data_IF_529344459000
#
_entry.id   IF_529344459000
#
_cell.length_a   1.000
_cell.length_b   1.000
_cell.length_c   1.000
_cell.angle_alpha   90.00
_cell.angle_beta   90.00
_cell.angle_gamma   90.00
#
_symmetry.space_group_name_H-M   'P 1'
#
loop_
_entity.id
_entity.type
_entity.pdbx_description
1 polymer ?
#
# COMPACT_ATOMS: atom_id res chain seq x y z
N UNK A 1 40.07 -1.95 -35.69
CA UNK A 1 41.44 -2.37 -35.44
C UNK A 1 40.98 -2.98 -33.65
N UNK A 2 42.66 -3.80 -33.34
CA UNK A 2 42.69 -4.45 -32.61
C UNK A 2 42.75 -3.23 -30.85
N UNK A 3 42.49 -3.62 -29.27
CA UNK A 3 43.18 -4.60 -28.77
C UNK A 3 42.08 -5.65 -27.77
N UNK A 4 42.88 -6.10 -27.26
CA UNK A 4 42.08 -7.24 -25.74
C UNK A 4 43.42 -7.63 -24.71
N UNK A 5 42.83 -7.62 -23.53
CA UNK A 5 43.37 -7.70 -22.15
C UNK A 5 42.19 -8.45 -21.44
N UNK A 6 41.61 -9.04 -20.82
CA UNK A 6 42.44 -10.76 -20.30
C UNK A 6 42.62 -10.00 -18.33
N UNK A 7 42.84 -10.75 -17.52
CA UNK A 7 42.59 -12.46 -17.11
C UNK A 7 42.99 -12.48 -15.76
N UNK A 8 41.58 -13.50 -15.15
CA UNK A 8 42.05 -14.41 -14.05
C UNK A 8 41.18 -15.15 -13.37
N UNK A 9 41.61 -16.13 -11.92
CA UNK A 9 40.66 -17.12 -11.69
C UNK A 9 41.50 -17.47 -10.10
N UNK A 10 40.29 -18.17 -9.37
CA UNK A 10 40.65 -18.82 -8.42
C UNK A 10 39.96 -19.95 -7.59
N UNK A 11 40.25 -21.04 -6.88
CA UNK A 11 39.06 -21.90 -6.65
C UNK A 11 39.44 -22.86 -5.48
N UNK A 12 38.36 -23.34 -5.28
CA UNK A 12 37.93 -25.09 -4.22
C UNK A 12 38.97 -25.00 -2.77
N UNK A 13 38.53 -25.93 -1.71
CA UNK A 13 38.07 -27.23 -1.72
C UNK A 13 37.77 -28.09 -0.71
N UNK A 14 37.09 -29.45 -0.13
CA UNK A 14 37.13 -30.77 0.19
C UNK A 14 36.63 -30.95 1.62
N UNK A 15 36.28 -32.05 2.18
CA UNK A 15 35.71 -32.70 3.18
C UNK A 15 35.97 -34.07 3.83
N UNK A 16 35.45 -34.23 4.93
CA UNK A 16 35.67 -35.60 5.70
C UNK A 16 34.63 -35.61 7.39
N UNK A 17 34.25 -35.94 7.97
CA UNK A 17 33.93 -37.39 7.83
C UNK A 17 35.08 -38.74 8.96
N UNK A 18 34.70 -39.49 9.85
CA UNK A 18 33.39 -40.49 10.15
C UNK A 18 33.32 -41.11 11.49
N UNK A 19 33.22 -42.04 12.33
CA UNK A 19 31.66 -42.45 13.17
C UNK A 19 31.91 -43.35 14.48
N UNK A 20 32.03 -44.47 14.22
CA UNK A 20 31.10 -45.78 15.33
C UNK A 20 31.45 -46.42 16.25
N UNK A 21 31.17 -47.29 17.01
CA UNK A 21 31.11 -48.14 17.90
C UNK A 21 30.08 -49.23 18.57
N UNK A 22 30.36 -50.26 19.18
CA UNK A 22 29.63 -51.31 19.44
C UNK A 22 30.11 -51.47 21.18
N UNK A 23 29.30 -52.56 21.93
CA UNK A 23 28.16 -53.47 21.93
C UNK A 23 28.03 -54.99 23.26
N UNK A 24 26.81 -55.50 23.49
CA UNK A 24 26.85 -57.01 24.24
C UNK A 24 26.54 -56.74 25.37
N UNK A 25 25.12 -57.45 25.85
CA UNK A 25 25.02 -58.43 27.00
C UNK A 25 23.89 -58.95 27.16
N UNK A 26 23.14 -59.93 27.86
CA UNK A 26 21.86 -60.46 27.68
C UNK A 26 21.15 -61.39 29.09
N UNK A 27 19.90 -61.21 28.97
CA UNK A 27 19.41 -62.07 30.18
C UNK A 27 17.75 -62.07 30.23
N UNK A 28 17.42 -63.72 30.53
CA UNK A 28 15.86 -63.59 30.21
C UNK A 28 14.54 -63.21 30.86
N UNK A 29 13.62 -63.15 30.08
CA UNK A 29 12.53 -62.32 30.83
C UNK A 29 11.39 -63.19 29.61
N UNK A 30 9.90 -62.95 30.34
CA UNK A 30 8.48 -63.56 29.77
C UNK A 30 8.74 -62.93 28.38
N UNK A 31 8.77 -63.75 27.76
CA UNK A 31 8.77 -63.54 26.04
C UNK A 31 7.90 -62.59 25.33
N UNK A 32 8.35 -61.29 24.79
CA UNK A 32 8.07 -59.86 24.50
C UNK A 32 8.57 -60.49 23.05
N UNK A 33 7.28 -59.98 21.91
CA UNK A 33 8.25 -60.41 20.79
C UNK A 33 8.81 -58.95 19.79
N UNK A 34 9.19 -58.42 20.54
CA UNK A 34 9.87 -57.12 20.63
C UNK A 34 10.37 -56.70 21.95
N UNK A 35 11.63 -55.82 21.80
CA UNK A 35 12.48 -54.94 23.16
C UNK A 35 12.08 -53.51 22.72
N UNK A 36 12.24 -53.37 21.12
CA UNK A 36 12.19 -51.58 20.48
C UNK A 36 11.38 -51.93 19.68
N UNK A 37 11.14 -50.73 18.89
CA UNK A 37 10.30 -50.68 17.32
C UNK A 37 11.05 -51.75 16.14
N UNK A 38 12.59 -51.30 16.28
CA UNK A 38 13.07 -52.20 15.40
C UNK A 38 12.96 -53.58 14.94
N UNK A 39 12.69 -54.27 16.14
CA UNK A 39 12.51 -55.46 16.21
C UNK A 39 11.32 -55.79 15.39
N UNK A 40 10.38 -55.09 15.45
CA UNK A 40 8.72 -55.24 15.03
C UNK A 40 9.05 -55.30 13.23
N UNK A 41 8.41 -55.85 12.86
CA UNK A 41 8.55 -56.04 11.46
C UNK A 41 6.96 -54.60 10.59
N UNK A 42 8.04 -54.17 9.56
CA UNK A 42 7.28 -52.97 8.92
C UNK A 42 7.10 -51.82 9.80
N UNK A 43 6.20 -50.49 10.20
CA UNK A 43 5.63 -49.41 10.38
C UNK A 43 4.87 -50.00 11.71
N UNK A 44 5.42 -51.16 12.58
CA UNK A 44 4.80 -51.65 13.76
C UNK A 44 6.03 -50.88 14.88
N UNK A 45 5.16 -50.56 15.78
CA UNK A 45 5.93 -50.17 17.28
C UNK A 45 6.17 -50.99 17.86
N UNK A 46 7.10 -51.40 19.28
CA UNK A 46 7.22 -52.10 20.63
C UNK A 46 6.38 -51.34 21.43
N UNK A 47 5.63 -52.44 21.55
CA UNK A 47 4.25 -51.44 23.10
C UNK A 47 3.91 -52.71 23.82
N UNK A 48 4.66 -52.27 25.49
CA UNK A 48 4.66 -53.79 26.20
C UNK A 48 5.06 -54.56 26.08
N UNK A 49 6.09 -54.79 25.05
CA UNK A 49 6.85 -56.25 24.32
C UNK A 49 6.19 -57.13 23.34
N UNK A 50 4.61 -56.26 23.04
CA UNK A 50 3.54 -56.66 21.50
C UNK A 50 4.00 -55.70 20.53
N UNK A 51 4.29 -55.96 19.46
CA UNK A 51 4.47 -55.01 18.13
C UNK A 51 2.87 -54.42 17.61
N UNK A 52 2.25 -53.78 18.54
CA UNK A 52 1.17 -52.55 17.66
C UNK A 52 1.38 -51.88 16.58
N UNK A 53 0.75 -52.24 15.98
CA UNK A 53 0.10 -50.98 14.60
C UNK A 53 0.24 -49.36 15.49
N UNK A 54 1.29 -48.30 14.72
CA UNK A 54 0.86 -46.73 15.69
C UNK A 54 -0.33 -46.57 15.30
N UNK A 55 -1.12 -45.91 16.18
CA UNK A 55 -2.26 -46.10 15.98
C UNK A 55 -2.66 -44.27 15.04
N UNK A 56 -2.74 -44.51 13.70
CA UNK A 56 -2.50 -43.55 12.90
C UNK A 56 -4.50 -43.20 13.15
N UNK A 57 -4.74 -42.00 14.11
CA UNK A 57 -5.43 -41.66 14.31
C UNK A 57 -5.60 -40.06 13.22
N UNK A 58 -5.71 -40.56 11.74
CA UNK A 58 -5.90 -39.83 10.96
C UNK A 58 -7.65 -39.61 10.42
N UNK A 59 -8.20 -38.83 11.87
CA UNK A 59 -9.68 -37.91 11.69
C UNK A 59 -9.30 -37.54 10.90
N UNK A 60 -10.09 -37.21 9.79
CA UNK A 60 -10.06 -36.55 8.63
C UNK A 60 -10.77 -35.09 9.40
N UNK A 61 -10.98 -34.99 10.43
CA UNK A 61 -11.61 -33.47 11.05
C UNK A 61 -10.82 -32.27 10.83
N UNK A 62 -10.91 -31.94 9.82
CA UNK A 62 -10.12 -30.31 9.56
C UNK A 62 -9.85 -29.60 10.30
N UNK A 63 -8.54 -29.18 10.53
CA UNK A 63 -8.17 -28.71 11.52
C UNK A 63 -9.11 -27.14 12.18
N UNK A 64 -9.67 -27.10 12.94
CA UNK A 64 -10.29 -25.30 13.33
C UNK A 64 -9.24 -24.59 12.41
N UNK A 65 -9.29 -24.29 11.58
CA UNK A 65 -8.28 -22.75 11.28
C UNK A 65 -8.73 -21.69 12.47
N UNK A 66 -7.81 -20.94 13.21
CA UNK A 66 -7.98 -20.34 13.80
C UNK A 66 -9.73 -19.23 13.75
N UNK A 67 -10.36 -18.85 14.17
CA UNK A 67 -11.73 -18.18 13.57
C UNK A 67 -11.11 -16.74 13.27
N UNK A 68 -11.18 -17.03 11.65
CA UNK A 68 -10.47 -16.10 10.60
C UNK A 68 -11.37 -14.49 11.30
N UNK A 69 -10.25 -13.71 11.87
CA UNK A 69 -10.96 -12.39 12.45
C UNK A 69 -11.49 -11.96 11.38
N UNK A 70 -12.47 -11.80 10.44
CA UNK A 70 -13.36 -10.53 9.94
C UNK A 70 -12.66 -9.58 10.49
N UNK A 71 -11.86 -8.99 10.45
CA UNK A 71 -11.42 -7.82 10.15
C UNK A 71 -12.32 -6.83 8.99
N UNK A 72 -13.25 -6.43 9.27
CA UNK A 72 -14.22 -5.62 8.51
C UNK A 72 -13.53 -5.36 7.19
N UNK A 73 -13.67 -5.71 5.87
CA UNK A 73 -13.32 -5.31 4.55
C UNK A 73 -12.39 -3.96 5.28
N UNK A 74 -11.00 -3.63 4.96
CA UNK A 74 -10.73 -2.40 5.31
C UNK A 74 -11.28 -1.26 3.91
N UNK A 75 -11.98 -0.14 4.75
CA UNK A 75 -12.50 0.42 3.88
C UNK A 75 -12.15 1.16 2.32
N UNK A 76 -12.25 0.35 1.43
CA UNK A 76 -11.26 0.73 -0.03
C UNK A 76 -12.02 1.89 -0.62
N UNK A 77 -12.65 2.89 0.19
CA UNK A 77 -13.18 4.26 -0.49
C UNK A 77 -11.65 4.57 -1.70
N UNK A 78 -12.12 4.32 -2.84
CA UNK A 78 -11.76 4.80 -3.72
C UNK A 78 -11.77 6.52 -4.29
N UNK A 79 -10.66 6.86 -4.93
CA UNK A 79 -10.65 8.53 -5.78
C UNK A 79 -11.96 8.55 -7.04
N UNK A 80 -12.75 8.81 -6.69
CA UNK A 80 -14.19 8.98 -8.16
C UNK A 80 -14.11 10.19 -8.53
N UNK A 81 -13.16 10.67 -9.71
CA UNK A 81 -13.11 11.84 -10.74
C UNK A 81 -14.80 12.60 -10.86
N UNK A 82 -14.48 13.93 -10.89
CA UNK A 82 -15.60 14.90 -10.71
C UNK A 82 -15.33 15.02 -11.87
N UNK A 83 -16.21 15.44 -12.69
CA UNK A 83 -16.25 16.45 -13.75
C UNK A 83 -16.18 17.76 -13.67
N UNK A 84 -15.21 18.35 -14.32
CA UNK A 84 -15.20 19.86 -14.07
C UNK A 84 -16.29 20.28 -15.61
N UNK A 85 -16.88 21.28 -15.29
CA UNK A 85 -18.36 21.31 -16.09
C UNK A 85 -18.48 23.04 -16.53
N UNK A 86 -18.01 24.20 -16.75
CA UNK A 86 -18.06 25.78 -16.93
C UNK A 86 -17.54 25.73 -15.28
N UNK A 87 -18.32 26.98 -14.95
CA UNK A 87 -18.40 26.92 -13.69
C UNK A 87 -18.39 26.28 -12.38
N UNK A 88 -19.01 24.88 -12.54
CA UNK A 88 -19.36 24.01 -11.31
C UNK A 88 -18.41 22.51 -11.57
N UNK A 89 -17.85 22.58 -10.31
CA UNK A 89 -16.93 21.08 -9.88
C UNK A 89 -17.39 20.35 -8.55
N UNK A 90 -18.06 19.41 -9.26
CA UNK A 90 -19.03 19.40 -7.84
C UNK A 90 -19.69 19.74 -6.90
N UNK A 91 -19.21 20.21 -5.36
CA UNK A 91 -19.96 20.64 -4.78
C UNK A 91 -19.51 22.27 -4.69
N UNK A 92 -17.95 22.38 -5.01
CA UNK A 92 -17.59 23.39 -5.47
C UNK A 92 -18.61 24.65 -6.84
N UNK A 93 -17.94 26.02 -6.84
CA UNK A 93 -18.66 27.08 -7.70
C UNK A 93 -17.33 27.84 -8.21
N UNK A 94 -16.31 28.14 -9.42
CA UNK A 94 -15.76 28.84 -9.43
C UNK A 94 -16.30 30.36 -10.10
N UNK A 95 -16.16 31.34 -9.54
CA UNK A 95 -16.47 32.88 -9.73
C UNK A 95 -14.94 33.95 -9.94
N UNK A 96 -14.64 33.98 -10.98
CA UNK A 96 -13.56 35.01 -11.00
C UNK A 96 -12.16 34.26 -11.13
N UNK A 97 -11.83 34.50 -9.66
CA UNK A 97 -10.64 33.70 -8.74
C UNK A 97 -11.06 32.97 -7.86
N UNK A 98 -12.29 33.56 -7.40
CA UNK A 98 -12.92 32.63 -5.85
C UNK A 98 -13.45 31.28 -6.33
N UNK A 99 -13.16 30.41 -5.51
CA UNK A 99 -13.33 29.22 -5.63
C UNK A 99 -14.89 28.90 -4.21
N UNK A 100 -15.30 29.00 -4.78
CA UNK A 100 -16.58 28.97 -3.72
C UNK A 100 -17.32 27.59 -3.27
N UNK A 101 -17.60 27.92 -1.88
CA UNK A 101 -17.93 26.53 -1.32
C UNK A 101 -19.51 26.75 -0.38
N UNK A 102 -20.73 26.22 -0.57
CA UNK A 102 -21.80 26.21 0.08
C UNK A 102 -21.59 25.46 1.92
N UNK A 103 -20.68 26.23 2.30
CA UNK A 103 -21.22 25.90 3.75
C UNK A 103 -21.96 26.11 4.33
N UNK A 104 -21.99 25.94 6.03
CA UNK A 104 -23.51 25.91 7.04
C UNK A 104 -23.30 27.30 7.47
N UNK A 105 -22.04 28.25 7.41
CA UNK A 105 -22.25 29.40 7.48
C UNK A 105 -22.47 30.39 6.56
N UNK A 106 -22.57 29.83 5.33
CA UNK A 106 -22.78 30.91 4.20
C UNK A 106 -21.68 30.27 2.77
N UNK A 107 -21.84 31.06 2.18
CA UNK A 107 -21.04 30.68 0.65
C UNK A 107 -19.63 31.51 1.24
N UNK A 108 -18.52 30.18 1.68
CA UNK A 108 -16.84 30.76 0.99
C UNK A 108 -16.33 30.71 0.02
N UNK A 109 -14.70 31.06 0.06
CA UNK A 109 -14.11 30.94 -0.85
C UNK A 109 -12.97 30.04 -0.36
N UNK A 110 -12.64 29.44 -0.89
CA UNK A 110 -11.52 27.87 -0.22
C UNK A 110 -10.25 28.50 -0.51
N UNK A 111 -9.45 29.88 -1.52
CA UNK A 111 -8.70 30.16 -1.88
C UNK A 111 -7.94 31.44 -0.80
N UNK A 112 -8.78 31.45 0.36
CA UNK A 112 -8.41 32.57 1.38
C UNK A 112 -7.69 31.03 2.49
N UNK A 113 -7.82 29.77 2.28
CA UNK A 113 -6.81 28.89 2.78
C UNK A 113 -5.93 28.56 1.84
N UNK A 114 -6.05 28.40 0.77
CA UNK A 114 -4.80 27.72 -0.18
C UNK A 114 -3.83 28.63 -0.43
N UNK A 115 -3.88 29.73 -0.36
CA UNK A 115 -2.88 30.82 -0.77
C UNK A 115 -2.86 31.98 0.20
N UNK A 116 -2.15 32.92 0.60
CA UNK A 116 -1.92 33.65 1.69
C UNK A 116 -2.35 34.98 1.14
N UNK A 117 -2.23 35.86 -0.25
CA UNK A 117 -2.92 37.32 -0.66
C UNK A 117 -3.96 36.26 -2.02
N UNK A 118 -5.14 35.76 -1.70
CA UNK A 118 -5.69 35.39 -3.17
C UNK A 118 -6.09 36.64 -3.99
N UNK A 119 -6.12 37.82 -3.76
CA UNK A 119 -6.28 38.98 -4.71
C UNK A 119 -5.37 39.53 -5.73
N UNK A 120 -4.23 38.51 -5.55
CA UNK A 120 -3.16 38.86 -6.28
C UNK A 120 -3.00 37.79 -7.43
N UNK A 121 -3.76 36.73 -7.12
CA UNK A 121 -3.97 35.29 -8.41
C UNK A 121 -4.57 36.18 -9.89
N UNK A 122 -3.85 36.03 -10.18
CA UNK A 122 -3.94 36.88 -11.66
C UNK A 122 -5.49 36.11 -12.68
N UNK A 123 -5.14 34.73 -12.08
CA UNK A 123 -6.08 33.80 -12.40
C UNK A 123 -5.94 32.77 -11.62
N UNK A 124 -7.67 31.96 -11.06
CA UNK A 124 -7.58 30.93 -11.18
C UNK A 124 -8.71 29.27 -11.77
N UNK A 125 -7.81 28.53 -11.73
CA UNK A 125 -8.84 27.08 -12.06
C UNK A 125 -8.50 25.91 -11.67
N UNK A 126 -9.50 24.89 -11.32
CA UNK A 126 -9.33 23.61 -11.00
C UNK A 126 -9.06 22.68 -12.39
N UNK A 127 -7.85 22.00 -12.18
CA UNK A 127 -7.49 21.24 -13.49
C UNK A 127 -8.20 19.67 -13.33
N UNK A 128 -8.04 19.32 -12.25
CA UNK A 128 -8.53 17.92 -11.68
C UNK A 128 -9.19 18.12 -10.55
N UNK A 129 -10.48 17.33 -10.21
CA UNK A 129 -10.99 17.20 -8.95
C UNK A 129 -11.84 15.57 -8.37
N UNK A 130 -11.54 15.52 -7.41
CA UNK A 130 -11.79 13.96 -7.22
C UNK A 130 -12.39 14.24 -5.37
N UNK A 131 -13.71 13.43 -5.54
CA UNK A 131 -14.13 13.16 -4.22
C UNK A 131 -13.46 11.54 -4.11
N UNK A 132 -13.15 11.52 -2.39
CA UNK A 132 -12.81 10.28 -1.63
C UNK A 132 -14.26 10.29 -0.69
N UNK A 133 -14.63 9.29 -0.96
CA UNK A 133 -16.01 9.54 0.09
C UNK A 133 -16.74 10.56 -0.07
N UNK A 134 -17.66 10.28 0.77
CA UNK A 134 -18.40 11.42 1.09
C UNK A 134 -18.23 12.99 1.35
N UNK A 135 -17.11 12.74 2.11
CA UNK A 135 -16.98 14.13 3.07
C UNK A 135 -15.22 14.51 2.37
N UNK A 136 -14.71 13.61 2.24
CA UNK A 136 -12.95 14.03 1.33
C UNK A 136 -13.43 14.70 0.41
N UNK A 137 -12.60 16.01 -0.59
CA UNK A 137 -12.48 16.27 -1.79
C UNK A 137 -10.25 16.22 -2.00
N UNK A 138 -10.42 16.24 -3.37
CA UNK A 138 -9.03 16.53 -3.57
C UNK A 138 -9.53 17.34 -4.88
N UNK A 139 -8.79 19.07 -4.56
CA UNK A 139 -8.69 19.46 -6.21
C UNK A 139 -7.25 19.97 -6.15
N UNK A 140 -6.65 19.96 -7.65
CA UNK A 140 -5.63 20.24 -8.19
C UNK A 140 -5.96 21.49 -8.72
N UNK A 141 -5.77 22.89 -8.30
CA UNK A 141 -5.82 24.11 -8.63
C UNK A 141 -4.33 24.98 -9.16
N UNK A 142 -4.59 25.44 -10.41
CA UNK A 142 -3.66 26.40 -11.04
C UNK A 142 -3.64 27.73 -10.61
N UNK A 143 -2.85 28.72 -10.33
CA UNK A 143 -2.84 30.28 -10.35
C UNK A 143 -1.95 31.14 -10.75
N UNK A 144 -2.33 32.44 -10.92
CA UNK A 144 -1.66 33.36 -11.97
C UNK A 144 -0.75 34.13 -11.34
N UNK A 145 0.05 33.21 -10.05
CA UNK A 145 0.64 34.16 -9.00
C UNK A 145 2.15 34.47 -9.29
N UNK A 146 3.21 33.58 -10.44
CA UNK A 146 4.12 33.62 -10.65
C UNK A 146 4.56 34.46 -11.61
N UNK A 147 3.61 35.31 -12.20
CA UNK A 147 4.16 36.52 -13.39
C UNK A 147 4.24 35.82 -14.29
N UNK A 148 5.42 36.14 -15.61
CA UNK A 148 5.59 35.03 -16.95
C UNK A 148 6.82 34.37 -16.70
N UNK A 149 6.85 33.64 -15.38
CA UNK A 149 7.95 33.12 -15.50
C UNK A 149 7.85 31.27 -15.23
N UNK A 150 6.77 31.14 -15.28
CA UNK A 150 5.94 29.80 -15.03
C UNK A 150 4.30 29.93 -16.02
N UNK A 151 3.96 29.82 -16.56
CA UNK A 151 2.35 29.40 -16.54
C UNK A 151 1.14 29.13 -15.87
N UNK A 152 1.94 28.83 -14.50
CA UNK A 152 0.76 28.53 -13.48
C UNK A 152 1.75 27.70 -12.48
N UNK A 153 1.55 28.73 -11.16
CA UNK A 153 1.45 27.74 -10.06
C UNK A 153 0.45 27.16 -9.72
N UNK A 154 1.01 25.40 -9.47
CA UNK A 154 -0.02 24.37 -9.09
C UNK A 154 0.10 24.34 -7.92
N UNK A 155 -1.33 23.38 -6.99
CA UNK A 155 -1.71 22.83 -6.11
C UNK A 155 -2.62 22.01 -5.98
N UNK A 156 -1.88 20.83 -4.86
CA UNK A 156 -2.96 19.80 -4.47
C UNK A 156 -3.32 20.54 -3.00
N UNK A 157 -4.74 20.01 -2.98
CA UNK A 157 -5.60 20.65 -1.92
C UNK A 157 -6.55 19.71 -1.65
N UNK A 158 -6.38 19.58 -0.14
CA UNK A 158 -7.60 17.98 0.29
C UNK A 158 -8.53 19.03 1.14
N UNK A 159 -9.80 19.37 1.29
CA UNK A 159 -11.03 19.57 1.64
C UNK A 159 -11.48 18.96 2.42
N UNK A 160 -12.28 19.10 3.70
CA UNK A 160 -13.19 18.61 4.57
C UNK A 160 -14.40 18.84 4.71
N UNK A 161 -15.51 18.53 3.85
CA UNK A 161 -16.71 19.05 4.76
C UNK A 161 -17.75 18.64 5.75
N UNK A 162 -17.05 17.77 6.62
CA UNK A 162 -17.51 17.95 7.81
C UNK A 162 -16.82 19.61 9.02
N UNK A 163 -15.45 19.57 8.49
CA UNK A 163 -14.85 20.84 9.35
C UNK A 163 -15.27 21.87 8.38
N UNK A 164 -15.72 21.89 6.86
CA UNK A 164 -15.59 23.19 6.54
C UNK A 164 -14.22 24.24 5.74
N UNK A 165 -13.24 22.97 5.73
CA UNK A 165 -11.81 23.55 5.73
C UNK A 165 -10.89 22.81 4.62
N UNK A 166 -10.11 23.48 4.11
CA UNK A 166 -8.91 22.84 3.77
C UNK A 166 -7.91 22.17 5.00
N UNK A 167 -7.90 20.67 4.92
CA UNK A 167 -7.02 20.54 5.61
C UNK A 167 -5.87 19.46 5.19
N UNK A 168 -5.48 19.92 4.13
CA UNK A 168 -3.98 19.71 4.22
C UNK A 168 -3.56 20.19 2.76
N UNK A 169 -2.31 21.43 1.97
CA UNK A 169 -2.07 21.85 0.78
C UNK A 169 -0.36 21.77 0.32
N UNK A 170 -0.02 21.62 -0.51
CA UNK A 170 1.00 21.19 -1.17
C UNK A 170 1.47 21.99 -2.23
N UNK A 171 2.33 22.24 -2.88
CA UNK A 171 2.72 22.94 -4.05
C UNK A 171 2.85 21.94 -5.32
N UNK A 172 2.94 21.88 -6.44
CA UNK A 172 3.20 20.96 -7.15
C UNK A 172 4.70 21.93 -8.49
N UNK A 173 5.69 21.34 -8.57
CA UNK A 173 6.72 22.04 -8.89
C UNK A 173 6.80 21.54 -10.45
N UNK A 174 6.86 22.52 -11.84
CA UNK A 174 7.07 22.57 -12.89
C UNK A 174 6.40 23.66 -13.85
N UNK A 175 6.99 24.29 -14.64
CA UNK A 175 6.06 24.96 -15.18
C UNK A 175 5.17 24.25 -16.48
N UNK A 176 4.66 23.30 -16.24
CA UNK A 176 4.14 22.69 -17.68
C UNK A 176 2.24 23.37 -17.70
N UNK A 177 1.54 23.76 -18.57
CA UNK A 177 0.66 23.83 -18.74
C UNK A 177 -0.30 22.77 -18.53
N UNK A 178 -0.12 21.53 -18.73
CA UNK A 178 -0.57 20.44 -18.65
C UNK A 178 -0.19 19.39 -17.50
N UNK A 179 -1.26 19.52 -16.44
CA UNK A 179 -1.45 18.91 -15.14
C UNK A 179 -2.07 17.24 -15.71
N UNK A 180 -1.18 16.26 -15.12
CA UNK A 180 -1.63 14.84 -15.80
C UNK A 180 -2.17 14.05 -13.80
N UNK A 181 -3.19 13.13 -13.84
CA UNK A 181 -3.82 12.44 -12.68
C UNK A 181 -3.99 11.31 -12.60
N UNK A 182 -3.56 10.39 -12.06
CA UNK A 182 -3.83 9.07 -12.03
C UNK A 182 -4.30 8.81 -10.89
N UNK A 183 -5.35 7.57 -10.48
CA UNK A 183 -6.49 7.35 -9.27
C UNK A 183 -6.08 5.96 -9.69
N UNK A 184 -5.59 4.61 -8.23
CA UNK A 184 -5.85 3.76 -8.12
C UNK A 184 -6.27 3.91 -6.74
N UNK A 185 -7.26 3.10 -6.50
CA UNK A 185 -7.59 2.59 -5.14
C UNK A 185 -7.79 4.17 -4.28
N UNK A 186 -7.18 3.72 -3.34
CA UNK A 186 -6.81 5.04 -2.34
C UNK A 186 -5.75 5.98 -2.49
N UNK A 187 -5.33 5.95 -3.91
CA UNK A 187 -4.33 6.57 -3.79
C UNK A 187 -4.07 7.19 -4.85
N UNK A 188 -3.77 8.45 -5.38
CA UNK A 188 -4.05 9.67 -6.12
C UNK A 188 -2.53 9.98 -6.58
N UNK A 189 -2.04 9.85 -7.82
CA UNK A 189 -0.76 10.60 -8.21
C UNK A 189 -0.92 11.38 -9.28
N UNK A 190 -0.34 13.05 -8.80
CA UNK A 190 -0.73 13.93 -9.47
C UNK A 190 0.94 14.85 -10.36
N UNK A 191 0.75 14.73 -11.49
CA UNK A 191 2.27 15.33 -12.24
C UNK A 191 2.31 16.20 -12.71
N UNK A 192 3.27 16.85 -12.98
CA UNK A 192 3.24 18.22 -13.98
C UNK A 192 5.08 18.31 -13.88
N UNK A 193 5.32 18.33 -15.01
CA UNK A 193 6.99 18.20 -15.83
C UNK A 193 8.10 17.21 -15.46
N UNK A 194 7.28 15.95 -14.82
CA UNK A 194 7.81 14.58 -14.41
C UNK A 194 8.19 14.89 -12.62
N UNK A 195 8.12 15.74 -11.84
CA UNK A 195 7.36 16.10 -11.02
C UNK A 195 6.21 14.90 -10.46
N UNK A 196 6.22 14.19 -9.14
CA UNK A 196 4.68 14.09 -8.85
C UNK A 196 4.27 13.71 -7.15
N UNK A 197 3.01 14.43 -6.93
CA UNK A 197 3.07 14.43 -5.84
C UNK A 197 2.09 13.07 -5.43
N UNK A 198 1.96 12.34 -4.35
CA UNK A 198 1.41 11.42 -3.42
C UNK A 198 0.30 11.32 -3.07
N UNK A 199 -0.89 11.35 -3.30
CA UNK A 199 -2.26 11.68 -2.08
C UNK A 199 -2.86 10.67 -1.75
N UNK A 200 -2.22 10.35 -0.74
CA UNK A 200 -3.19 8.68 0.04
C UNK A 200 -4.61 9.72 1.40
N UNK A 201 -6.23 8.41 0.66
CA UNK A 201 -6.90 8.72 1.37
C UNK A 201 -7.82 9.91 1.65
N UNK A 202 -7.42 10.60 0.21
CA UNK A 202 -7.92 12.52 -0.02
C UNK A 202 -7.39 12.86 0.95
N UNK A 203 -6.43 12.90 1.87
CA UNK A 203 -5.39 13.98 2.57
C UNK A 203 -3.90 14.21 1.87
N UNK A 204 -4.16 15.25 1.80
CA UNK A 204 -2.79 16.44 0.93
C UNK A 204 -1.70 16.56 2.43
N UNK A 205 -0.61 16.29 1.90
CA UNK A 205 0.53 16.94 3.09
C UNK A 205 1.49 17.80 2.84
#
# INVERSE_FOLDING_TARGET
MKRIFALSLLTLSLTACDKPAENTSQTNQVSAQCSKDTDCKGDRICESGQCTSPNTQISLTANPKPPVNLTPPAPSIAYQPILISGEKIGPFTISGHEINYQSRAGVMDIMEQVIDEPEYATYVGIEKAYAFGPNKFVLVISTGEGGNSCPATTYAVSFDTQTESVDGKTSIDGCSETVDSLADGNKLIIKKEGASTEVYNGLVK
#
